data_IF_597947747918
#
_entry.id   IF_597947747918
#
_cell.length_a   1.000
_cell.length_b   1.000
_cell.length_c   1.000
_cell.angle_alpha   90.00
_cell.angle_beta   90.00
_cell.angle_gamma   90.00
#
_symmetry.space_group_name_H-M   'P 1'
#
loop_
_entity.id
_entity.type
_entity.pdbx_description
1 polymer ?
#
# COMPACT_ATOMS: atom_id res chain seq x y z
N UNK A 1 0.37 -6.06 -33.08
CA UNK A 1 -0.64 -5.15 -32.37
C UNK A 1 -1.64 -4.39 -32.85
N UNK A 2 -2.35 -4.42 -32.84
CA UNK A 2 -3.73 -3.46 -33.23
C UNK A 2 -3.51 -1.86 -32.14
N UNK A 3 -3.36 -0.94 -32.86
CA UNK A 3 -2.97 0.16 -32.18
C UNK A 3 -5.00 0.39 -31.67
N UNK A 4 -5.19 0.84 -30.65
CA UNK A 4 -6.35 0.77 -29.77
C UNK A 4 -6.46 1.98 -29.10
N UNK A 5 -7.29 3.24 -29.21
CA UNK A 5 -7.31 4.95 -29.17
C UNK A 5 -7.77 4.65 -27.05
N UNK A 6 -8.79 3.36 -26.96
CA UNK A 6 -9.08 3.42 -25.54
C UNK A 6 -7.84 2.91 -24.88
N UNK A 7 -7.06 2.24 -24.97
CA UNK A 7 -6.18 1.95 -24.40
C UNK A 7 -4.51 3.15 -24.71
N UNK A 8 -4.58 3.77 -25.55
CA UNK A 8 -3.91 4.62 -25.45
C UNK A 8 -4.03 6.09 -24.32
N UNK A 9 -5.45 6.07 -23.91
CA UNK A 9 -6.28 6.81 -23.72
C UNK A 9 -5.82 7.05 -22.29
N UNK A 10 -6.22 5.42 -21.65
CA UNK A 10 -6.00 4.62 -20.05
C UNK A 10 -4.71 4.46 -20.34
N UNK A 11 -3.73 4.45 -20.84
CA UNK A 11 -2.06 4.73 -20.93
C UNK A 11 -1.90 6.00 -20.04
N UNK A 12 -2.34 7.16 -20.22
CA UNK A 12 -2.17 8.76 -19.96
C UNK A 12 -2.90 9.14 -18.79
N UNK A 13 -3.64 7.87 -18.17
CA UNK A 13 -4.05 8.15 -16.66
C UNK A 13 -3.55 7.62 -16.10
N UNK A 14 -3.25 6.03 -16.55
CA UNK A 14 -2.43 4.83 -15.81
C UNK A 14 -1.32 5.40 -15.28
N UNK A 15 -1.35 5.18 -14.16
CA UNK A 15 0.49 5.53 -13.25
C UNK A 15 1.26 3.83 -12.96
N UNK A 16 2.28 4.29 -13.10
CA UNK A 16 3.40 3.17 -13.05
C UNK A 16 3.78 3.33 -11.59
N UNK A 17 3.56 2.59 -10.86
CA UNK A 17 4.06 2.78 -9.33
C UNK A 17 4.55 1.47 -9.39
N UNK A 18 5.65 2.49 -8.03
CA UNK A 18 6.77 1.21 -7.48
C UNK A 18 6.39 1.49 -6.10
N UNK A 19 6.36 0.14 -4.94
CA UNK A 19 5.97 0.11 -3.96
C UNK A 19 7.28 -0.41 -3.17
N UNK A 20 7.96 -0.08 -2.53
CA UNK A 20 9.02 -0.42 -1.63
C UNK A 20 8.27 -0.87 -0.32
N UNK A 21 8.00 -2.26 0.05
CA UNK A 21 7.48 -2.60 1.42
C UNK A 21 8.32 -2.54 2.25
N UNK A 22 8.89 -1.97 3.37
CA UNK A 22 9.88 -1.70 4.52
C UNK A 22 9.02 -2.19 5.91
N UNK A 23 9.40 -2.76 6.58
CA UNK A 23 9.46 -3.37 7.93
C UNK A 23 8.92 -2.03 8.79
N UNK A 24 9.57 -1.05 8.72
CA UNK A 24 9.45 0.48 8.89
C UNK A 24 8.10 0.89 8.64
N UNK A 25 8.73 1.00 7.42
CA UNK A 25 7.88 2.34 6.65
C UNK A 25 7.86 1.39 4.92
N UNK A 26 6.42 2.29 4.38
CA UNK A 26 6.07 2.05 2.79
C UNK A 26 6.53 2.88 2.18
N UNK A 27 7.30 2.70 1.16
CA UNK A 27 7.29 3.90 0.28
C UNK A 27 6.65 3.72 -1.09
N UNK A 28 6.21 4.36 -2.08
CA UNK A 28 5.31 4.75 -3.05
C UNK A 28 5.96 5.73 -3.88
N UNK A 29 6.34 5.12 -4.97
CA UNK A 29 7.01 5.69 -6.24
C UNK A 29 6.24 6.21 -7.38
N UNK A 30 6.27 7.38 -7.67
CA UNK A 30 5.40 7.33 -9.26
C UNK A 30 6.24 7.11 -10.52
N UNK A 31 6.07 6.86 -11.55
CA UNK A 31 7.37 7.02 -12.52
C UNK A 31 7.22 8.74 -12.61
N UNK A 32 8.43 9.02 -12.97
CA UNK A 32 8.58 10.67 -13.15
C UNK A 32 8.10 11.68 -12.33
N UNK A 33 7.50 11.70 -11.14
CA UNK A 33 8.03 12.37 -9.95
C UNK A 33 8.18 11.91 -8.73
N UNK A 34 8.90 10.92 -7.90
CA UNK A 34 9.34 10.42 -7.39
C UNK A 34 8.54 9.87 -6.21
N UNK A 35 8.63 9.97 -5.14
CA UNK A 35 8.45 9.51 -3.77
C UNK A 35 7.12 10.20 -3.40
N UNK A 36 5.72 9.93 -3.77
CA UNK A 36 4.69 10.39 -3.51
C UNK A 36 4.09 10.11 -1.79
N UNK A 37 4.29 9.15 -1.73
CA UNK A 37 3.73 8.36 -0.40
C UNK A 37 4.60 8.35 0.39
N UNK A 38 5.15 8.17 1.98
CA UNK A 38 6.33 7.76 2.50
C UNK A 38 5.01 7.50 4.29
N UNK A 39 4.44 6.12 4.68
CA UNK A 39 3.81 5.76 5.39
C UNK A 39 4.43 4.94 6.11
N UNK A 40 4.08 4.77 7.21
CA UNK A 40 4.68 3.65 8.47
C UNK A 40 3.91 2.40 7.98
N UNK A 41 4.75 1.36 8.34
CA UNK A 41 3.69 0.08 7.44
C UNK A 41 3.16 -0.42 8.72
N UNK A 42 1.67 -0.08 9.46
CA UNK A 42 1.26 -0.26 9.90
C UNK A 42 -0.16 -0.44 9.71
N UNK A 43 -0.93 -1.14 10.53
CA UNK A 43 -2.71 -1.34 10.16
C UNK A 43 -3.19 -1.66 11.33
N UNK A 44 -4.42 -0.62 11.61
CA UNK A 44 -5.00 -0.94 12.55
C UNK A 44 -6.11 -1.98 12.50
N UNK A 45 -6.24 -3.32 13.28
CA UNK A 45 -7.50 -4.15 12.44
C UNK A 45 -8.35 -4.47 14.29
N UNK A 46 -9.79 -4.74 13.69
CA UNK A 46 -10.78 -5.15 14.69
C UNK A 46 -10.45 -6.76 14.60
N UNK A 47 -10.29 -6.74 15.96
CA UNK A 47 -9.63 -8.11 16.37
C UNK A 47 -11.16 -9.24 16.10
N UNK A 48 -11.92 -9.03 16.51
CA UNK A 48 -12.95 -9.91 15.88
C UNK A 48 -13.83 -10.50 14.69
N UNK A 49 -13.11 -9.02 13.92
CA UNK A 49 -13.18 -9.53 11.98
C UNK A 49 -12.11 -9.22 11.56
N UNK A 50 -11.00 -8.96 12.02
CA UNK A 50 -9.89 -8.90 11.02
C UNK A 50 -10.00 -7.97 10.12
N UNK A 51 -11.62 -6.61 10.04
CA UNK A 51 -10.89 -6.02 9.18
C UNK A 51 -10.02 -5.16 9.67
N UNK A 52 -9.57 -4.43 8.55
CA UNK A 52 -8.49 -2.99 8.80
C UNK A 52 -9.36 -1.60 9.17
N UNK A 53 -8.84 -1.10 10.21
CA UNK A 53 -9.65 -0.04 10.53
C UNK A 53 -8.46 1.66 10.02
N UNK A 54 -7.67 1.64 10.41
CA UNK A 54 -6.42 2.15 9.79
C UNK A 54 -5.58 1.63 8.86
N UNK A 55 -4.49 2.43 8.66
CA UNK A 55 -3.75 2.11 7.66
C UNK A 55 -2.29 3.28 7.54
N UNK A 56 -1.69 2.99 7.94
CA UNK A 56 -0.10 4.01 7.78
C UNK A 56 0.10 4.94 9.01
N UNK A 57 0.07 6.18 9.12
CA UNK A 57 0.13 6.94 10.00
C UNK A 57 -0.51 6.94 11.18
N UNK A 58 -1.96 7.12 10.48
CA UNK A 58 -3.11 6.55 11.22
C UNK A 58 -2.98 5.61 12.46
N UNK A 59 -2.66 4.44 11.64
CA UNK A 59 -2.56 3.44 12.65
C UNK A 59 -1.80 2.96 13.44
N UNK A 60 -0.15 3.71 13.35
CA UNK A 60 0.86 4.06 13.79
C UNK A 60 0.31 4.71 15.45
N UNK A 61 -0.53 5.66 15.38
CA UNK A 61 -0.71 6.50 16.15
C UNK A 61 -1.85 5.61 17.05
N UNK A 62 -2.62 5.04 16.81
CA UNK A 62 -2.95 4.18 17.79
C UNK A 62 -2.38 3.18 18.64
N UNK A 63 -1.33 2.41 18.23
CA UNK A 63 -0.56 2.13 18.96
C UNK A 63 -0.59 2.27 20.94
N UNK A 64 -0.95 1.30 21.87
CA UNK A 64 -1.06 2.40 22.95
C UNK A 64 -2.65 2.95 23.74
N UNK A 65 -3.52 3.26 22.17
CA UNK A 65 -4.14 3.96 22.38
C UNK A 65 -5.45 3.64 22.31
N UNK A 66 -5.64 2.66 21.82
CA UNK A 66 -6.78 1.46 21.43
C UNK A 66 -7.57 1.21 22.21
N UNK A 67 -8.67 0.89 22.24
CA UNK A 67 -10.00 0.08 22.78
C UNK A 67 -9.28 -1.16 22.52
N UNK A 68 -10.08 -2.25 24.01
CA UNK A 68 -9.43 -3.36 23.76
C UNK A 68 -9.60 -4.19 22.87
N UNK A 69 -10.85 -4.10 21.58
CA UNK A 69 -10.88 -4.70 20.58
C UNK A 69 -9.87 -4.45 19.30
N UNK A 70 -9.05 -3.17 19.27
CA UNK A 70 -8.59 -2.82 18.27
C UNK A 70 -6.93 -3.23 18.48
N UNK A 71 -6.14 -3.38 17.09
CA UNK A 71 -5.12 -3.55 17.84
C UNK A 71 -3.86 -3.09 16.14
N UNK A 72 -2.91 -2.29 16.95
CA UNK A 72 -2.24 -1.83 16.10
C UNK A 72 -0.84 -3.10 15.74
N UNK A 73 -0.86 -3.75 14.15
CA UNK A 73 -0.22 -4.35 13.70
C UNK A 73 0.89 -3.55 12.42
N UNK A 74 2.29 -4.77 12.58
CA UNK A 74 3.23 -4.40 11.72
C UNK A 74 2.57 -6.10 10.81
N UNK A 75 2.80 -5.48 9.43
CA UNK A 75 2.52 -6.54 8.60
C UNK A 75 3.58 -7.69 8.08
N UNK A 76 4.71 -6.19 8.43
CA UNK A 76 6.07 -6.98 7.36
C UNK A 76 6.82 -7.45 9.39
N UNK A 77 7.48 -8.03 9.51
CA UNK A 77 8.57 -8.43 10.46
C UNK A 77 9.92 -8.85 10.13
N UNK A 78 10.96 -7.88 10.11
CA UNK A 78 12.00 -8.26 9.73
C UNK A 78 12.43 -9.20 8.48
N UNK A 79 11.94 -7.85 7.61
CA UNK A 79 11.78 -7.94 6.02
C UNK A 79 10.68 -9.09 6.06
N UNK A 80 10.20 -9.91 6.67
CA UNK A 80 9.00 -11.11 6.51
C UNK A 80 8.21 -10.53 6.04
N UNK A 81 6.67 -10.89 5.51
CA UNK A 81 5.20 -11.07 5.23
C UNK A 81 4.80 -12.25 6.53
N UNK A 82 4.65 -11.00 7.65
CA UNK A 82 3.62 -11.89 8.66
C UNK A 82 1.97 -12.10 8.63
N UNK A 83 1.73 -11.57 7.85
CA UNK A 83 0.03 -11.27 7.15
C UNK A 83 -0.12 -11.38 5.73
N UNK A 84 -0.54 -12.09 5.32
CA UNK A 84 -1.24 -11.80 3.63
C UNK A 84 -2.03 -10.87 3.63
N UNK A 85 -3.01 -11.24 3.63
CA UNK A 85 -4.24 -10.69 3.92
C UNK A 85 -4.31 -8.88 4.39
N UNK A 86 -3.47 -8.87 5.53
CA UNK A 86 -3.14 -7.54 5.94
C UNK A 86 -2.32 -6.82 4.99
N UNK A 87 -1.75 -7.66 4.50
CA UNK A 87 -0.28 -6.45 3.84
C UNK A 87 -1.22 -6.62 2.63
N UNK A 88 -1.99 -7.16 2.02
CA UNK A 88 -2.76 -6.68 0.49
C UNK A 88 -3.36 -5.48 0.86
N UNK A 89 -4.05 -5.57 1.72
CA UNK A 89 -5.03 -4.82 2.32
C UNK A 89 -4.38 -3.59 2.31
N UNK A 90 -3.08 -3.40 3.43
CA UNK A 90 -2.63 -2.00 2.99
C UNK A 90 -1.73 -1.58 1.70
N UNK A 91 -1.23 -2.66 1.11
CA UNK A 91 -0.75 -1.62 -0.39
C UNK A 91 -2.39 -1.86 -1.38
N UNK A 92 -3.29 -1.94 -1.30
CA UNK A 92 -4.47 -1.53 -2.03
C UNK A 92 -4.81 0.08 -1.56
N UNK A 93 -4.95 0.25 -0.11
CA UNK A 93 -4.75 1.33 0.16
C UNK A 93 -4.03 2.46 0.20
N UNK A 94 -2.28 1.59 0.10
CA UNK A 94 -1.44 2.91 -0.36
C UNK A 94 -1.66 3.06 -2.18
N UNK A 95 -2.47 2.00 -2.62
CA UNK A 95 -2.30 1.99 -3.93
C UNK A 95 -3.13 3.60 -4.44
N UNK A 96 -4.79 2.91 -3.73
CA UNK A 96 -5.85 4.23 -4.20
C UNK A 96 -5.29 5.19 -3.82
N UNK A 97 -4.53 5.15 -2.68
CA UNK A 97 -4.02 7.07 -1.87
C UNK A 97 -2.87 7.41 -3.12
N UNK A 98 -2.30 6.90 -3.69
CA UNK A 98 -1.13 7.08 -4.60
C UNK A 98 -2.28 7.62 -5.51
N UNK A 99 -2.48 6.98 -5.72
CA UNK A 99 -3.81 6.95 -7.65
C UNK A 99 -4.59 8.45 -7.58
N UNK A 100 -5.36 8.71 -6.13
CA UNK A 100 -6.14 9.56 -5.87
C UNK A 100 -5.41 11.33 -6.11
N UNK A 101 -4.36 11.04 -5.42
CA UNK A 101 -3.42 12.42 -5.24
C UNK A 101 -3.54 12.73 -6.78
N UNK A 102 -3.39 11.89 -7.93
CA UNK A 102 -2.77 12.16 -9.11
C UNK A 102 -3.97 12.34 -9.86
N UNK A 103 -5.01 11.51 -9.50
CA UNK A 103 -6.18 11.91 -10.85
C UNK A 103 -7.62 11.43 -9.75
N UNK A 104 -7.94 12.58 -9.06
CA UNK A 104 -8.88 12.21 -7.96
C UNK A 104 -10.23 11.40 -8.48
N UNK A 105 -10.89 11.83 -9.82
CA UNK A 105 -11.82 11.53 -10.14
C UNK A 105 -11.56 9.65 -11.05
N UNK A 106 -10.88 9.54 -11.35
CA UNK A 106 -10.68 8.16 -11.94
C UNK A 106 -10.79 7.43 -11.12
N UNK A 107 -11.14 5.54 -11.87
CA UNK A 107 -10.53 4.56 -10.70
C UNK A 107 -9.44 4.14 -11.31
N UNK A 108 -8.64 3.66 -10.43
CA UNK A 108 -6.97 3.19 -10.15
C UNK A 108 -6.86 1.88 -11.09
N UNK A 109 -5.91 2.42 -11.86
CA UNK A 109 -5.57 0.89 -13.18
C UNK A 109 -4.05 0.99 -12.96
N UNK A 110 -3.22 0.91 -11.88
CA UNK A 110 -2.30 1.43 -12.11
C UNK A 110 -1.30 0.24 -12.20
N UNK A 111 0.45 0.38 -13.17
CA UNK A 111 1.18 -0.62 -12.88
C UNK A 111 1.95 -0.59 -11.85
N UNK A 112 1.85 -2.20 -11.29
CA UNK A 112 2.60 -1.41 -10.23
C UNK A 112 3.73 -2.73 -9.90
N UNK A 113 4.71 -1.90 -9.29
CA UNK A 113 6.27 -3.03 -9.22
C UNK A 113 6.18 -3.31 -7.19
N UNK A 114 6.27 -4.34 -6.42
CA UNK A 114 6.42 -4.45 -5.57
C UNK A 114 7.91 -4.74 -5.18
N UNK A 115 8.78 -3.70 -4.43
CA UNK A 115 9.72 -4.64 -4.09
C UNK A 115 9.61 -5.09 -2.44
N UNK A 116 9.98 -6.03 -2.18
CA UNK A 116 10.37 -7.15 -0.89
C UNK A 116 11.96 -6.71 -0.19
N UNK A 117 11.84 -6.30 0.72
CA UNK A 117 12.96 -6.63 1.73
C UNK A 117 13.77 -8.26 1.40
N UNK A 118 14.94 -7.91 0.55
CA UNK A 118 16.24 -8.82 0.72
C UNK A 118 15.58 -10.18 1.57
N UNK A 119 15.35 -10.39 2.48
CA UNK A 119 15.50 -11.27 3.70
C UNK A 119 14.38 -12.14 3.17
N UNK A 120 13.18 -11.81 2.21
CA UNK A 120 11.83 -13.05 2.12
C UNK A 120 12.78 -13.65 0.58
N UNK A 121 13.45 -13.39 0.15
CA UNK A 121 13.93 -14.09 -1.24
C UNK A 121 13.85 -15.91 -1.36
N UNK A 122 13.59 -16.58 0.00
CA UNK A 122 13.56 -17.58 0.12
C UNK A 122 11.95 -18.47 0.20
N UNK A 123 11.20 -17.71 -0.12
CA UNK A 123 9.32 -18.40 -0.23
C UNK A 123 8.72 -18.55 -1.52
#
# INVERSE_FOLDING_TARGET
MAFNPLNALFGLFSLDLGIDLGTANTLVNVRGKGIVLNEPSWVAIDKRTKRPLAIGAEAREMVGRTPGNIVAIRPLRDGVISDFEITEAMLDYFIKKAHSQMFPLLEPRPRVVVGIPSGVTEV
#
